data_IF_491431851059
#
_entry.id   IF_491431851059
#
_cell.length_a   1.000
_cell.length_b   1.000
_cell.length_c   1.000
_cell.angle_alpha   90.00
_cell.angle_beta   90.00
_cell.angle_gamma   90.00
#
_symmetry.space_group_name_H-M   'P 1'
#
loop_
_entity.id
_entity.type
_entity.pdbx_description
1 polymer ?
#
# COMPACT_ATOMS: atom_id res chain seq x y z
N UNK A 1 4.14 -23.11 2.72
CA UNK A 1 2.89 -22.51 2.71
C UNK A 1 2.87 -20.98 2.60
N UNK A 2 2.54 -20.53 1.72
CA UNK A 2 2.48 -19.34 0.92
C UNK A 2 1.08 -18.61 2.14
N UNK A 3 1.73 -17.21 2.38
CA UNK A 3 1.05 -16.30 3.20
C UNK A 3 0.59 -15.47 2.51
N UNK A 4 -0.77 -15.57 1.69
CA UNK A 4 -0.70 -13.59 1.27
C UNK A 4 -1.38 -13.08 2.47
N UNK A 5 -0.75 -12.08 2.48
CA UNK A 5 -0.44 -11.17 3.80
C UNK A 5 -1.72 -10.34 2.98
N UNK A 6 -3.27 -10.66 3.29
CA UNK A 6 -4.41 -9.61 3.15
C UNK A 6 -4.31 -8.35 4.17
N UNK A 7 -3.94 -7.01 3.93
CA UNK A 7 -3.71 -6.57 4.80
C UNK A 7 -5.54 -5.71 4.83
N UNK A 8 -5.91 -5.87 5.56
CA UNK A 8 -7.60 -5.07 5.95
C UNK A 8 -7.05 -3.18 5.78
N UNK A 9 -8.03 -3.02 5.09
CA UNK A 9 -8.41 -1.81 5.36
C UNK A 9 -9.07 -1.49 5.95
N UNK A 10 -8.03 0.00 7.42
CA UNK A 10 -8.42 0.40 8.33
C UNK A 10 -8.35 1.81 8.47
N UNK A 11 -9.18 2.09 8.31
CA UNK A 11 -9.72 4.27 8.28
C UNK A 11 -9.11 4.31 9.76
N UNK A 12 -8.00 5.11 9.65
CA UNK A 12 -7.71 5.73 11.26
C UNK A 12 -8.54 7.25 11.45
N UNK A 13 -9.44 7.10 12.90
CA UNK A 13 -10.03 8.36 13.19
C UNK A 13 -9.15 8.41 14.53
N UNK A 14 -8.34 9.95 14.45
CA UNK A 14 -7.65 10.36 15.48
C UNK A 14 -8.44 11.02 16.31
N UNK A 15 -9.01 10.64 17.89
CA UNK A 15 -9.30 11.44 19.09
C UNK A 15 -8.62 11.64 19.65
N UNK A 16 -8.19 13.08 20.03
CA UNK A 16 -7.46 14.05 21.24
C UNK A 16 -8.55 13.91 22.28
N UNK A 17 -7.64 13.96 23.16
CA UNK A 17 -8.11 14.77 24.45
C UNK A 17 -7.42 14.36 25.89
N UNK A 18 -6.15 15.25 25.83
CA UNK A 18 -6.13 15.40 27.69
C UNK A 18 -6.67 16.36 28.08
N UNK A 19 -7.33 16.02 29.59
CA UNK A 19 -6.77 16.69 30.67
C UNK A 19 -6.92 16.13 31.89
N UNK A 20 -6.05 16.29 32.79
CA UNK A 20 -5.62 16.04 34.17
C UNK A 20 -6.51 16.97 35.49
N UNK A 21 -7.08 16.20 36.37
CA UNK A 21 -7.56 16.62 37.61
C UNK A 21 -6.89 15.87 38.78
N UNK A 22 -6.43 16.30 39.81
CA UNK A 22 -6.27 16.18 41.19
C UNK A 22 -6.93 17.13 41.87
N UNK A 23 -7.47 16.21 43.09
CA UNK A 23 -7.51 16.65 44.57
C UNK A 23 -7.56 15.37 45.85
N UNK A 24 -5.98 14.95 46.10
CA UNK A 24 -5.29 15.94 47.39
C UNK A 24 -6.41 15.15 48.55
N UNK A 25 -5.80 14.16 49.14
CA UNK A 25 -6.43 13.68 51.03
C UNK A 25 -5.08 13.73 51.55
N UNK A 26 -4.89 13.92 52.72
CA UNK A 26 -4.12 14.22 53.58
C UNK A 26 -3.85 13.17 54.80
N UNK A 27 -2.98 12.59 55.19
CA UNK A 27 -2.34 12.08 56.23
C UNK A 27 -3.23 10.50 56.97
N UNK A 28 -2.15 9.96 57.46
CA UNK A 28 -1.28 10.22 58.49
C UNK A 28 -0.20 8.68 58.63
N UNK A 29 1.20 9.68 59.19
CA UNK A 29 2.30 8.65 59.17
C UNK A 29 2.33 7.71 60.02
N UNK A 30 2.60 6.73 60.69
CA UNK A 30 3.39 6.29 61.82
C UNK A 30 4.71 5.91 61.75
N UNK A 31 5.98 6.48 62.36
CA UNK A 31 6.77 6.06 61.82
C UNK A 31 7.43 4.34 62.29
N UNK A 32 8.16 3.73 61.79
CA UNK A 32 8.52 2.27 61.94
C UNK A 32 9.96 2.21 61.61
N UNK A 33 10.74 2.43 62.40
CA UNK A 33 12.07 2.34 62.35
C UNK A 33 12.25 0.47 61.68
N UNK A 34 12.70 0.19 60.74
CA UNK A 34 13.05 -1.47 60.78
C UNK A 34 14.71 -1.22 59.50
N UNK A 35 15.65 -1.43 60.07
CA UNK A 35 17.07 -1.32 59.14
C UNK A 35 17.43 -2.86 58.96
N UNK A 36 16.66 -3.26 58.05
CA UNK A 36 16.89 -4.16 57.53
C UNK A 36 16.29 -4.27 55.66
N UNK A 37 17.53 -4.10 54.71
CA UNK A 37 17.02 -5.09 53.07
C UNK A 37 17.24 -3.86 52.10
N UNK A 38 17.69 -3.14 52.07
CA UNK A 38 17.94 -2.29 50.84
C UNK A 38 18.30 -2.92 49.11
N UNK A 39 18.62 -4.23 49.45
CA UNK A 39 18.37 -5.37 48.39
C UNK A 39 17.34 -5.93 47.56
N UNK A 40 16.15 -5.73 48.22
CA UNK A 40 15.06 -6.73 47.48
C UNK A 40 14.38 -5.76 46.37
N UNK A 41 14.14 -4.24 46.33
CA UNK A 41 13.52 -3.39 45.58
C UNK A 41 14.90 -3.61 44.16
N UNK A 42 15.89 -3.85 44.27
CA UNK A 42 17.04 -3.53 43.36
C UNK A 42 17.00 -5.06 42.74
N UNK A 43 16.35 -6.09 42.96
CA UNK A 43 16.12 -7.45 42.49
C UNK A 43 15.27 -7.42 42.19
N UNK A 44 14.13 -6.84 42.33
CA UNK A 44 12.44 -6.83 41.33
C UNK A 44 12.53 -5.94 40.05
N UNK A 45 13.54 -4.60 40.31
CA UNK A 45 13.44 -4.21 38.93
C UNK A 45 14.76 -4.68 38.05
N UNK A 46 15.72 -5.64 38.72
CA UNK A 46 16.58 -6.59 37.85
C UNK A 46 15.63 -7.49 36.54
N UNK A 47 15.16 -8.70 37.87
CA UNK A 47 14.47 -9.51 37.03
C UNK A 47 12.74 -9.39 36.07
N UNK A 48 12.69 -7.79 36.18
CA UNK A 48 11.41 -7.25 35.51
C UNK A 48 12.34 -6.68 34.44
N UNK A 49 13.36 -5.97 34.19
CA UNK A 49 14.06 -5.72 33.25
C UNK A 49 14.60 -6.97 32.05
N UNK A 50 14.69 -7.85 32.97
CA UNK A 50 15.66 -9.62 32.34
C UNK A 50 14.45 -10.01 31.49
N UNK A 51 13.16 -9.70 32.34
CA UNK A 51 12.32 -10.34 31.44
C UNK A 51 12.05 -9.71 29.91
N UNK A 52 12.15 -8.21 30.24
CA UNK A 52 12.02 -7.50 29.23
C UNK A 52 12.71 -7.17 28.11
N UNK A 53 14.33 -8.11 28.40
CA UNK A 53 14.90 -8.27 27.72
C UNK A 53 14.92 -9.01 26.97
N UNK A 54 14.49 -10.55 27.47
CA UNK A 54 14.13 -11.60 26.97
C UNK A 54 13.09 -11.72 25.89
N UNK A 55 12.20 -11.37 26.17
CA UNK A 55 11.06 -10.91 25.71
C UNK A 55 11.05 -10.07 24.15
N UNK A 56 11.95 -8.61 24.05
CA UNK A 56 12.37 -8.15 22.89
C UNK A 56 13.71 -8.96 22.03
N UNK A 57 14.42 -9.98 23.19
CA UNK A 57 15.52 -10.57 21.90
C UNK A 57 14.52 -11.42 21.54
N UNK A 58 13.37 -12.26 21.89
CA UNK A 58 12.91 -13.34 21.26
C UNK A 58 11.80 -12.59 20.15
N UNK A 59 11.52 -11.25 20.34
CA UNK A 59 10.95 -10.37 18.98
C UNK A 59 11.57 -10.64 17.74
N UNK A 60 12.76 -9.52 18.41
CA UNK A 60 14.19 -9.44 17.42
C UNK A 60 14.65 -10.62 16.12
N UNK A 61 14.41 -11.64 17.47
CA UNK A 61 14.97 -13.19 16.82
C UNK A 61 13.76 -13.80 15.97
N UNK A 62 12.81 -13.50 15.87
CA UNK A 62 11.41 -13.74 15.29
C UNK A 62 11.57 -13.10 13.78
N UNK A 63 12.02 -12.27 14.29
CA UNK A 63 12.06 -10.62 12.73
C UNK A 63 13.28 -10.92 12.20
N UNK A 64 14.12 -11.53 12.29
CA UNK A 64 15.48 -11.46 11.79
C UNK A 64 15.11 -12.47 10.88
N UNK A 65 14.51 -13.04 11.95
CA UNK A 65 14.01 -15.00 11.17
C UNK A 65 13.32 -14.73 9.51
N UNK A 66 12.04 -13.98 10.34
CA UNK A 66 11.22 -13.73 8.96
C UNK A 66 11.91 -13.12 7.84
N UNK A 67 12.98 -12.20 8.08
CA UNK A 67 13.41 -10.95 6.94
C UNK A 67 14.78 -12.20 6.21
N UNK A 68 15.15 -13.12 6.57
CA UNK A 68 15.59 -13.79 6.10
C UNK A 68 15.49 -15.35 5.50
N UNK A 69 13.93 -15.75 5.74
CA UNK A 69 12.91 -16.47 5.10
C UNK A 69 12.74 -15.96 3.63
N UNK A 70 11.94 -14.56 4.13
CA UNK A 70 11.60 -13.66 2.58
C UNK A 70 13.02 -13.57 1.30
N UNK A 71 13.99 -13.05 1.93
CA UNK A 71 15.07 -12.73 1.22
C UNK A 71 15.70 -14.45 0.64
N UNK A 72 15.23 -15.04 1.20
CA UNK A 72 15.96 -16.83 0.49
C UNK A 72 14.55 -17.51 -0.15
N UNK A 73 13.49 -16.74 -0.25
CA UNK A 73 12.26 -17.45 -1.03
C UNK A 73 12.29 -17.16 -2.31
N UNK A 74 12.54 -15.87 -2.66
CA UNK A 74 12.20 -14.73 -3.82
C UNK A 74 13.10 -13.71 -3.66
N UNK A 75 14.82 -13.95 -3.57
CA UNK A 75 15.36 -12.11 -3.86
C UNK A 75 14.36 -11.08 -4.10
N UNK A 76 14.02 -9.93 -3.84
CA UNK A 76 13.96 -8.81 -4.49
C UNK A 76 14.76 -8.26 -5.66
N UNK A 77 13.95 -7.93 -6.68
CA UNK A 77 14.31 -7.85 -8.14
C UNK A 77 14.74 -6.09 -8.27
N UNK A 78 15.73 -5.81 -8.86
CA UNK A 78 15.82 -4.58 -9.53
C UNK A 78 14.54 -4.42 -10.04
N UNK A 79 13.86 -3.11 -9.98
CA UNK A 79 12.75 -3.11 -10.16
C UNK A 79 12.81 -2.28 -11.59
N UNK A 80 12.16 -2.74 -12.68
CA UNK A 80 12.02 -1.96 -13.77
C UNK A 80 11.73 -0.98 -13.95
N UNK A 81 12.93 0.40 -14.76
CA UNK A 81 13.12 1.67 -15.16
C UNK A 81 11.71 2.31 -15.63
N UNK A 82 11.89 1.63 -17.00
CA UNK A 82 11.28 1.40 -17.77
C UNK A 82 9.89 0.48 -18.37
N UNK A 83 8.81 0.86 -19.13
CA UNK A 83 8.23 0.08 -19.80
C UNK A 83 7.51 0.69 -21.18
N UNK A 84 8.19 -0.05 -22.56
CA UNK A 84 7.75 0.84 -23.66
C UNK A 84 8.22 2.05 -23.56
N UNK A 85 7.21 3.52 -23.66
CA UNK A 85 7.32 4.36 -23.77
C UNK A 85 7.19 5.41 -22.46
N UNK A 86 6.68 4.36 -21.88
CA UNK A 86 6.58 4.86 -19.99
C UNK A 86 8.25 4.89 -19.45
N UNK A 87 8.47 5.74 -18.24
CA UNK A 87 9.61 5.91 -17.37
C UNK A 87 8.75 5.49 -15.80
N UNK A 88 9.03 4.54 -14.77
CA UNK A 88 8.49 4.73 -13.87
C UNK A 88 9.31 5.00 -12.59
N UNK A 89 8.52 5.61 -11.77
CA UNK A 89 9.03 6.56 -10.71
C UNK A 89 8.43 5.91 -9.71
N UNK A 90 8.75 5.26 -8.85
CA UNK A 90 8.79 4.11 -7.44
C UNK A 90 9.63 4.95 -6.15
N UNK A 91 9.10 5.27 -5.00
CA UNK A 91 9.61 5.68 -4.16
C UNK A 91 8.94 4.41 -2.63
N UNK A 92 10.69 4.43 -2.21
CA UNK A 92 10.22 3.51 -1.17
C UNK A 92 9.17 3.93 0.22
N UNK A 93 8.23 3.67 0.23
CA UNK A 93 7.19 4.23 1.38
C UNK A 93 5.95 4.22 1.06
N UNK A 94 5.66 4.47 0.17
CA UNK A 94 4.74 4.67 -0.89
C UNK A 94 3.68 3.63 -1.40
N UNK A 95 2.47 3.11 -1.10
CA UNK A 95 1.58 2.34 -1.96
C UNK A 95 1.47 2.17 -3.34
N UNK A 96 1.87 2.96 -4.00
CA UNK A 96 1.68 3.72 -5.38
C UNK A 96 2.99 3.38 -6.02
N UNK A 97 2.69 3.37 -7.25
CA UNK A 97 3.66 4.05 -8.56
C UNK A 97 3.34 4.95 -9.42
N UNK A 98 4.23 6.04 -10.02
CA UNK A 98 3.82 6.22 -11.20
C UNK A 98 4.50 6.02 -12.44
N UNK A 99 3.91 6.04 -13.02
CA UNK A 99 4.67 6.12 -14.73
C UNK A 99 4.17 7.29 -15.66
N UNK A 100 5.36 7.58 -16.31
CA UNK A 100 4.96 9.18 -16.99
C UNK A 100 5.56 8.85 -18.41
N UNK A 101 4.48 8.79 -19.51
CA UNK A 101 5.36 8.78 -21.04
C UNK A 101 4.44 10.29 -21.70
N UNK A 102 4.67 9.92 -22.92
CA UNK A 102 4.26 11.12 -24.20
C UNK A 102 3.57 10.19 -25.04
N UNK A 103 2.59 10.75 -25.77
CA UNK A 103 1.94 9.98 -27.12
C UNK A 103 2.20 11.89 -28.29
N UNK A 104 3.22 11.41 -29.25
CA UNK A 104 3.27 12.45 -29.88
C UNK A 104 4.13 13.52 -29.10
N UNK A 105 3.89 14.91 -29.92
CA UNK A 105 4.98 15.93 -29.17
C UNK A 105 3.97 16.70 -28.43
N UNK A 106 2.67 16.36 -27.79
CA UNK A 106 1.53 17.46 -27.38
C UNK A 106 1.18 17.00 -25.96
N UNK A 107 0.95 15.88 -26.30
CA UNK A 107 0.28 14.73 -24.98
C UNK A 107 0.83 13.97 -24.33
N UNK A 108 0.75 14.84 -22.68
CA UNK A 108 1.80 14.24 -21.98
C UNK A 108 0.75 13.00 -20.94
N UNK A 109 1.02 11.71 -20.97
CA UNK A 109 0.49 10.41 -19.74
C UNK A 109 1.42 10.90 -18.63
N UNK A 110 0.08 10.55 -17.59
CA UNK A 110 0.38 10.16 -16.38
C UNK A 110 -0.28 9.21 -15.73
N UNK A 111 0.11 8.06 -15.60
CA UNK A 111 -0.54 7.27 -14.92
C UNK A 111 -0.14 7.15 -13.39
N UNK A 112 -0.86 7.06 -12.00
CA UNK A 112 -0.42 7.01 -10.18
C UNK A 112 -1.68 5.33 -10.70
N UNK A 113 -0.78 4.32 -10.33
CA UNK A 113 -1.05 2.80 -9.61
C UNK A 113 -0.87 2.79 -8.78
N UNK A 114 -1.84 1.96 -7.75
CA UNK A 114 -1.67 1.33 -6.37
C UNK A 114 -0.96 0.24 -6.04
N UNK A 115 -0.39 -0.27 -5.12
CA UNK A 115 -0.55 -1.96 -4.72
C UNK A 115 -1.93 -2.40 -4.94
N UNK A 116 -1.21 -4.07 -4.58
CA UNK A 116 -2.74 -4.41 -4.53
C UNK A 116 -3.56 -4.02 -3.58
N UNK A 117 -5.16 -3.90 -4.15
CA UNK A 117 -6.23 -3.13 -3.35
C UNK A 117 -7.37 -3.82 -2.79
N UNK A 118 -7.98 -4.62 -4.06
CA UNK A 118 -9.18 -5.76 -4.28
C UNK A 118 -8.59 -7.43 -4.28
N UNK A 119 -8.99 -8.51 -4.09
CA UNK A 119 -8.89 -9.59 -4.66
C UNK A 119 -10.24 -10.55 -4.88
N UNK A 120 -10.22 -11.53 -5.71
CA UNK A 120 -11.36 -12.04 -5.75
C UNK A 120 -11.03 -13.70 -5.87
N UNK A 121 -11.97 -14.86 -5.09
CA UNK A 121 -11.24 -16.06 -5.46
C UNK A 121 -12.05 -16.69 -6.94
N UNK A 122 -11.17 -17.17 -7.61
CA UNK A 122 -12.03 -17.63 -8.95
C UNK A 122 -12.07 -19.52 -8.38
N UNK A 123 -13.38 -20.16 -8.40
CA UNK A 123 -13.19 -21.59 -8.10
C UNK A 123 -12.54 -22.14 -9.50
N UNK A 124 -11.68 -22.75 -9.57
CA UNK A 124 -10.82 -23.86 -10.56
C UNK A 124 -11.40 -24.53 -10.59
N UNK A 125 -12.30 -25.34 -12.14
CA UNK A 125 -12.64 -26.72 -12.60
C UNK A 125 -11.65 -27.44 -12.44
N UNK A 126 -10.90 -28.23 -12.08
CA UNK A 126 -10.05 -29.06 -11.70
C UNK A 126 -10.64 -30.38 -11.28
N UNK A 127 -10.96 -31.49 -11.57
CA UNK A 127 -11.75 -32.79 -11.01
C UNK A 127 -10.51 -33.02 -9.88
N UNK A 128 -9.28 -32.56 -9.62
CA UNK A 128 -8.53 -33.24 -8.13
C UNK A 128 -8.24 -31.89 -7.37
N UNK A 129 -9.15 -31.61 -6.26
CA UNK A 129 -8.74 -31.19 -5.36
C UNK A 129 -8.80 -29.12 -5.37
N UNK A 130 -9.85 -28.62 -4.73
CA UNK A 130 -9.88 -27.36 -4.83
C UNK A 130 -8.79 -26.19 -4.24
N UNK A 131 -8.19 -26.00 -4.96
CA UNK A 131 -7.11 -25.01 -5.36
C UNK A 131 -7.66 -23.77 -5.88
N UNK A 132 -8.17 -22.90 -4.92
CA UNK A 132 -8.78 -21.51 -5.63
C UNK A 132 -7.84 -20.79 -5.97
N UNK A 133 -7.53 -19.85 -6.88
CA UNK A 133 -6.93 -19.23 -7.63
C UNK A 133 -7.33 -17.61 -7.16
N UNK A 134 -6.47 -16.96 -6.50
CA UNK A 134 -7.09 -15.87 -6.13
C UNK A 134 -6.41 -14.38 -7.29
N UNK A 135 -7.28 -13.30 -7.97
CA UNK A 135 -6.78 -12.90 -8.54
C UNK A 135 -6.99 -11.35 -7.84
N UNK A 136 -5.62 -10.41 -7.84
CA UNK A 136 -5.64 -9.69 -7.33
C UNK A 136 -5.92 -8.30 -8.24
N UNK A 137 -6.23 -7.36 -7.50
CA UNK A 137 -6.93 -6.27 -8.22
C UNK A 137 -5.93 -5.04 -8.19
N UNK A 138 -5.48 -3.74 -9.25
CA UNK A 138 -4.61 -2.64 -9.00
C UNK A 138 -5.61 -1.57 -9.44
N UNK A 139 -6.23 -0.41 -8.81
CA UNK A 139 -6.60 0.56 -9.24
C UNK A 139 -5.28 1.54 -10.17
N UNK A 140 -5.96 1.58 -10.79
CA UNK A 140 -5.25 3.08 -11.89
C UNK A 140 -6.22 4.48 -12.26
N UNK A 141 -5.06 5.32 -11.94
CA UNK A 141 -5.54 6.90 -12.44
C UNK A 141 -4.69 7.28 -13.84
N UNK A 142 -5.23 7.74 -14.64
CA UNK A 142 -4.22 8.12 -16.13
C UNK A 142 -5.36 8.81 -16.50
N UNK A 143 -3.91 10.39 -16.85
CA UNK A 143 -4.42 11.67 -16.41
C UNK A 143 -3.83 11.64 -18.01
N UNK A 144 -4.34 12.01 -19.55
CA UNK A 144 -3.85 12.56 -19.55
C UNK A 144 -4.23 13.95 -20.25
N UNK A 145 -3.43 14.94 -20.47
CA UNK A 145 -3.23 16.32 -20.95
C UNK A 145 -2.58 16.77 -22.22
N UNK A 146 -2.95 17.75 -23.06
CA UNK A 146 -2.65 18.29 -24.26
C UNK A 146 -1.26 19.35 -24.12
N UNK A 147 -0.69 19.33 -22.94
CA UNK A 147 0.19 20.39 -22.82
C UNK A 147 -0.06 21.62 -21.37
N UNK A 148 0.48 22.64 -22.03
CA UNK A 148 1.11 23.36 -20.26
C UNK A 148 -0.45 24.73 -21.01
N UNK A 149 -1.55 24.13 -19.92
CA UNK A 149 -2.50 24.99 -20.08
C UNK A 149 -3.84 24.08 -20.12
N UNK A 150 -3.72 23.60 -20.27
CA UNK A 150 -4.81 23.03 -20.80
C UNK A 150 -6.03 21.81 -19.44
N UNK A 151 -6.95 21.77 -19.49
CA UNK A 151 -7.75 20.77 -18.83
C UNK A 151 -7.30 19.28 -19.13
N UNK A 152 -7.52 18.73 -18.01
CA UNK A 152 -6.81 16.76 -17.63
C UNK A 152 -8.51 16.19 -18.38
N UNK A 153 -7.92 15.30 -19.31
CA UNK A 153 -8.90 14.22 -19.31
C UNK A 153 -8.23 13.10 -18.35
N UNK A 154 -8.99 12.54 -17.48
CA UNK A 154 -8.62 11.29 -16.05
C UNK A 154 -9.27 10.11 -16.50
N UNK A 155 -8.45 9.31 -16.46
CA UNK A 155 -9.30 7.90 -16.49
C UNK A 155 -9.48 7.36 -15.23
N UNK A 156 -10.19 6.56 -14.68
CA UNK A 156 -9.90 5.76 -13.10
C UNK A 156 -10.27 4.10 -14.01
N UNK A 157 -9.20 3.09 -14.07
CA UNK A 157 -9.13 2.35 -14.54
C UNK A 157 -8.78 1.45 -13.31
N UNK A 158 -9.47 -0.09 -13.82
CA UNK A 158 -9.57 -1.75 -12.62
C UNK A 158 -8.44 -2.46 -13.69
N UNK A 159 -7.35 -2.96 -13.11
CA UNK A 159 -5.93 -3.72 -13.68
C UNK A 159 -6.76 -5.38 -13.06
N UNK A 160 -7.22 -5.89 -13.39
CA UNK A 160 -6.66 -7.62 -12.78
C UNK A 160 -5.62 -8.02 -14.02
N UNK A 161 -5.04 -8.88 -13.39
CA UNK A 161 -3.93 -9.76 -13.94
C UNK A 161 -3.41 -9.86 -15.82
N UNK A 162 -4.65 -9.91 -16.47
CA UNK A 162 -4.63 -9.92 -17.82
C UNK A 162 -5.84 -9.16 -18.26
N UNK A 163 -6.24 -8.17 -18.05
CA UNK A 163 -7.38 -7.49 -17.87
C UNK A 163 -7.69 -5.87 -17.71
N UNK A 164 -7.34 -4.81 -18.34
CA UNK A 164 -7.96 -3.41 -18.06
C UNK A 164 -9.08 -2.88 -18.82
N UNK A 165 -9.96 -2.65 -17.55
CA UNK A 165 -10.90 -1.94 -17.68
C UNK A 165 -11.15 -0.08 -17.24
N UNK A 166 -11.72 0.25 -17.95
CA UNK A 166 -12.00 1.84 -17.55
C UNK A 166 -13.64 1.60 -16.79
N UNK A 167 -13.36 2.60 -15.67
CA UNK A 167 -14.48 2.78 -15.04
C UNK A 167 -15.36 3.91 -14.96
N UNK A 168 -14.34 4.68 -15.05
CA UNK A 168 -14.83 6.23 -15.08
C UNK A 168 -13.68 7.59 -15.64
N UNK A 169 -14.81 8.18 -16.67
CA UNK A 169 -14.11 9.22 -16.67
C UNK A 169 -14.53 10.63 -16.32
N UNK A 170 -13.10 11.56 -16.53
CA UNK A 170 -13.65 12.51 -15.74
C UNK A 170 -12.97 13.71 -16.48
N UNK A 171 -13.41 15.33 -16.58
CA UNK A 171 -12.74 16.65 -17.24
C UNK A 171 -12.22 17.48 -15.96
N UNK A 172 -10.76 17.47 -15.87
CA UNK A 172 -10.63 17.83 -14.23
C UNK A 172 -9.59 19.02 -15.53
N UNK A 173 -10.49 20.91 -14.89
CA UNK A 173 -10.21 21.97 -14.77
C UNK A 173 -8.60 22.27 -13.93
N UNK A 174 -7.91 22.79 -14.63
CA UNK A 174 -6.63 22.82 -14.40
C UNK A 174 -6.93 24.60 -12.93
N UNK A 175 -7.64 25.22 -13.55
CA UNK A 175 -8.07 26.32 -12.63
C UNK A 175 -8.35 25.90 -11.21
N UNK A 176 -8.53 24.72 -10.64
CA UNK A 176 -9.20 24.03 -9.88
C UNK A 176 -10.83 23.94 -9.92
N UNK A 177 -11.00 22.96 -8.69
CA UNK A 177 -12.55 22.11 -8.85
C UNK A 177 -13.67 22.77 -8.83
N UNK A 178 -14.57 22.99 -9.56
CA UNK A 178 -15.72 23.91 -8.83
C UNK A 178 -16.23 22.63 -7.79
N UNK A 179 -16.86 23.58 -6.66
CA UNK A 179 -17.07 22.79 -5.22
C UNK A 179 -17.84 21.24 -5.61
N UNK A 180 -18.45 21.38 -6.82
CA UNK A 180 -19.11 19.41 -7.31
C UNK A 180 -19.10 19.52 -8.69
N UNK A 181 -17.96 19.06 -9.12
CA UNK A 181 -17.78 19.16 -10.90
C UNK A 181 -18.83 17.65 -11.23
N UNK A 182 -19.45 18.14 -11.85
CA UNK A 182 -19.73 16.72 -12.58
C UNK A 182 -18.67 15.52 -12.77
N UNK A 183 -19.20 14.21 -12.48
CA UNK A 183 -18.32 13.06 -12.33
C UNK A 183 -18.87 12.44 -13.80
N UNK A 184 -19.75 12.64 -14.87
CA UNK A 184 -20.06 11.68 -15.27
C UNK A 184 -21.16 10.65 -15.25
N UNK A 185 -21.31 9.85 -16.25
CA UNK A 185 -22.33 8.53 -15.96
C UNK A 185 -21.13 7.66 -15.50
N UNK A 186 -21.84 6.27 -14.94
CA UNK A 186 -20.54 4.96 -14.91
C UNK A 186 -20.50 4.60 -16.07
N UNK A 187 -19.03 4.24 -16.71
CA UNK A 187 -18.77 4.14 -18.14
C UNK A 187 -19.49 2.64 -18.78
N UNK A 188 -19.87 2.12 -18.14
CA UNK A 188 -20.78 0.68 -18.23
C UNK A 188 -22.39 1.29 -19.19
N UNK A 189 -22.84 2.79 -18.41
CA UNK A 189 -23.86 3.07 -19.06
C UNK A 189 -23.99 4.02 -20.25
N UNK A 190 -22.38 4.10 -20.75
CA UNK A 190 -22.31 4.67 -22.17
C UNK A 190 -22.84 3.78 -23.20
N UNK A 191 -22.88 4.19 -24.21
CA UNK A 191 -23.05 3.61 -25.54
C UNK A 191 -21.75 2.53 -26.40
N UNK A 192 -22.02 1.71 -26.43
CA UNK A 192 -21.04 0.58 -27.09
C UNK A 192 -20.05 0.90 -27.70
N UNK A 193 -20.46 2.03 -28.51
CA UNK A 193 -19.51 2.29 -29.54
C UNK A 193 -18.61 3.31 -28.87
N UNK A 194 -18.85 4.36 -28.30
CA UNK A 194 -18.34 5.25 -27.70
C UNK A 194 -17.24 4.78 -25.99
N UNK A 195 -18.24 3.42 -25.51
CA UNK A 195 -16.95 2.56 -25.05
C UNK A 195 -15.69 2.05 -25.58
N UNK A 196 -15.81 1.77 -26.91
CA UNK A 196 -14.85 1.29 -28.08
C UNK A 196 -13.98 2.30 -28.27
N UNK A 197 -14.39 3.51 -28.63
CA UNK A 197 -13.71 4.06 -28.91
C UNK A 197 -12.63 4.95 -27.80
N UNK A 198 -13.39 4.72 -26.38
CA UNK A 198 -12.23 5.25 -25.09
C UNK A 198 -11.38 3.93 -25.15
N UNK A 199 -11.46 2.88 -25.21
CA UNK A 199 -10.75 1.97 -24.38
C UNK A 199 -9.76 1.99 -26.00
N UNK A 200 -10.09 2.29 -27.31
CA UNK A 200 -9.05 2.69 -28.59
C UNK A 200 -8.04 3.33 -27.98
N UNK A 201 -8.31 4.73 -27.53
CA UNK A 201 -8.23 6.05 -26.89
C UNK A 201 -6.74 5.58 -25.94
N UNK A 202 -7.20 5.31 -25.42
CA UNK A 202 -5.85 4.53 -23.85
C UNK A 202 -5.33 3.55 -24.73
N UNK A 203 -5.25 2.68 -25.32
CA UNK A 203 -4.87 1.40 -26.30
C UNK A 203 -3.65 2.15 -27.35
N UNK A 204 -3.97 3.12 -27.89
CA UNK A 204 -2.86 4.03 -28.87
C UNK A 204 -2.08 4.95 -28.20
N UNK A 205 -2.39 5.00 -26.53
CA UNK A 205 -1.36 5.46 -25.44
C UNK A 205 -0.61 4.44 -24.87
N UNK A 206 -0.33 3.49 -24.86
CA UNK A 206 0.13 2.33 -24.70
C UNK A 206 -0.27 1.76 -23.03
N UNK A 207 -2.14 2.11 -22.87
CA UNK A 207 -2.71 1.68 -21.59
C UNK A 207 -3.91 0.92 -22.24
N UNK A 208 -3.07 -0.30 -21.98
CA UNK A 208 -3.76 -1.80 -22.13
C UNK A 208 -3.67 -2.97 -21.32
N UNK A 209 -3.88 -4.27 -21.58
CA UNK A 209 -3.58 -5.39 -21.25
C UNK A 209 -2.36 -5.76 -20.96
N UNK A 210 -1.54 -5.44 -21.75
CA UNK A 210 0.26 -5.63 -21.85
C UNK A 210 0.79 -4.79 -20.55
N UNK A 211 0.49 -3.83 -20.32
CA UNK A 211 0.76 -2.48 -18.89
C UNK A 211 -0.12 -3.14 -17.95
N UNK A 212 -1.31 -3.88 -17.81
CA UNK A 212 -1.97 -4.44 -16.84
C UNK A 212 -1.19 -5.78 -16.30
N UNK A 213 -0.63 -6.54 -17.33
CA UNK A 213 0.26 -7.55 -16.76
C UNK A 213 1.94 -7.38 -16.38
N UNK A 214 2.66 -6.37 -16.67
CA UNK A 214 3.96 -5.62 -16.30
C UNK A 214 3.53 -5.22 -14.86
N UNK A 215 2.08 -3.86 -14.71
CA UNK A 215 2.08 -3.35 -13.01
C UNK A 215 1.57 -4.50 -12.29
N UNK A 216 1.06 -5.91 -12.79
CA UNK A 216 0.82 -6.57 -11.89
C UNK A 216 2.08 -8.02 -11.38
N UNK A 217 3.08 -7.85 -12.21
CA UNK A 217 4.35 -8.34 -12.15
C UNK A 217 5.35 -6.99 -11.10
N UNK A 218 5.10 -5.79 -11.48
CA UNK A 218 5.84 -4.89 -10.63
C UNK A 218 5.82 -5.06 -9.19
N UNK A 219 3.88 -5.16 -9.26
CA UNK A 219 3.22 -5.05 -7.58
C UNK A 219 3.99 -6.14 -6.97
N UNK A 220 3.83 -7.08 -7.30
CA UNK A 220 4.25 -8.44 -6.07
C UNK A 220 5.43 -8.55 -6.29
N UNK A 221 6.50 -7.62 -6.65
CA UNK A 221 8.23 -7.17 -5.97
C UNK A 221 8.14 -5.88 -5.21
N UNK A 222 7.50 -4.49 -5.33
CA UNK A 222 7.38 -3.74 -4.57
C UNK A 222 6.56 -4.65 -3.50
N UNK A 223 5.54 -5.13 -3.41
CA UNK A 223 4.79 -5.72 -2.35
C UNK A 223 5.60 -6.01 -0.79
N UNK A 224 6.66 -7.04 -1.52
CA UNK A 224 7.51 -8.19 -1.07
C UNK A 224 8.94 -7.34 -0.78
N UNK A 225 8.98 -5.92 -1.30
CA UNK A 225 10.29 -5.09 -1.08
C UNK A 225 9.71 -4.30 0.26
N UNK A 226 8.27 -3.81 -0.10
CA UNK A 226 8.19 -3.23 1.23
C UNK A 226 8.00 -3.72 2.49
N UNK A 227 7.48 -5.29 2.35
CA UNK A 227 7.51 -5.98 3.43
C UNK A 227 8.28 -6.09 4.15
N UNK A 228 9.78 -6.77 3.59
CA UNK A 228 10.89 -6.61 4.38
C UNK A 228 11.68 -5.33 4.43
N UNK A 229 11.32 -4.15 4.32
CA UNK A 229 11.10 -2.92 4.54
C UNK A 229 11.10 -3.01 5.75
N UNK A 230 9.60 -2.82 6.03
CA UNK A 230 8.53 -2.71 6.79
C UNK A 230 9.04 -3.37 8.21
N UNK A 231 9.42 -4.83 7.64
CA UNK A 231 10.11 -5.60 8.98
C UNK A 231 11.33 -5.15 9.59
N UNK A 232 11.97 -4.27 8.55
CA UNK A 232 13.55 -3.99 9.28
C UNK A 232 13.23 -3.02 10.08
N UNK A 233 12.09 -1.97 9.68
CA UNK A 233 11.78 -1.03 10.26
C UNK A 233 11.60 -0.98 11.54
N UNK A 234 10.48 -2.48 12.10
CA UNK A 234 10.12 -2.37 13.20
C UNK A 234 10.86 -3.38 13.84
N UNK A 235 12.30 -3.94 13.41
CA UNK A 235 13.33 -4.70 14.38
C UNK A 235 13.74 -3.51 14.55
N UNK A 236 14.23 -2.40 13.56
CA UNK A 236 15.31 -1.28 14.23
C UNK A 236 14.45 -0.18 15.60
N UNK A 237 13.12 -0.21 15.24
CA UNK A 237 12.17 0.20 16.40
C UNK A 237 12.18 -0.61 17.73
N UNK A 238 12.36 -1.44 17.33
CA UNK A 238 12.16 -2.58 18.71
C UNK A 238 13.64 -2.36 19.77
N UNK A 239 15.39 -2.62 18.97
CA UNK A 239 16.08 -2.60 19.01
C UNK A 239 16.76 -1.33 19.83
N UNK A 240 15.90 -0.03 19.58
CA UNK A 240 15.87 0.90 20.20
C UNK A 240 15.34 1.32 21.62
#
# INVERSE_FOLDING_TARGET
MARLIQMGSRAFRFVSSSKAVIPLLQRLNPEIERPFGSSFIQTRNYISEMRKSAFEENILRILRTEIQCELEIAPPQQPEAEFNSFTVEDRPGEQWIRLRGKYGDEEDIKIEVTMFDGSISVPKSTEDGQTEDTRLHISLIVDVSKGEGCDILEFVCSAWPDELEIQKIFMLKRDGLPARPYVGPDFKDLDDELQNAYQEFLEERGVNDELAVFLHGYMVNKDRTEFIRWLGNVRSFIEK
#
